data_IF_014810967423
#
_entry.id   IF_014810967423
#
_cell.length_a   1.000
_cell.length_b   1.000
_cell.length_c   1.000
_cell.angle_alpha   90.00
_cell.angle_beta   90.00
_cell.angle_gamma   90.00
#
_symmetry.space_group_name_H-M   'P 1'
#
loop_
_entity.id
_entity.type
_entity.pdbx_description
1 polymer ?
#
# COMPACT_ATOMS: atom_id res chain seq x y z
N UNK A 1 5.38 49.42 -19.34
CA UNK A 1 6.67 48.29 -19.14
C UNK A 1 6.34 46.58 -18.42
N UNK A 2 5.68 45.84 -18.67
CA UNK A 2 4.99 44.47 -18.07
C UNK A 2 6.21 44.34 -17.70
N UNK A 3 6.39 44.03 -16.66
CA UNK A 3 7.77 43.27 -16.16
C UNK A 3 7.66 41.38 -16.37
N UNK A 4 8.09 41.04 -17.15
CA UNK A 4 7.78 39.35 -17.32
C UNK A 4 7.60 38.81 -15.64
N UNK A 5 6.36 37.73 -15.41
CA UNK A 5 6.19 36.96 -14.33
C UNK A 5 7.42 36.48 -13.94
N UNK A 6 8.38 37.06 -12.96
CA UNK A 6 8.67 35.96 -11.94
C UNK A 6 8.16 35.67 -11.02
N UNK A 7 7.75 34.07 -11.34
CA UNK A 7 7.52 33.46 -11.14
C UNK A 7 8.52 33.08 -9.71
N UNK A 8 7.91 32.94 -8.51
CA UNK A 8 8.36 32.96 -7.16
C UNK A 8 9.62 31.23 -7.24
N UNK A 9 10.81 31.41 -7.33
CA UNK A 9 11.92 30.20 -7.05
C UNK A 9 10.86 29.16 -6.22
N UNK A 10 10.25 29.66 -5.03
CA UNK A 10 9.89 28.53 -4.40
C UNK A 10 8.99 27.87 -5.11
N UNK A 11 8.17 28.93 -5.62
CA UNK A 11 6.74 27.75 -6.67
C UNK A 11 7.17 27.24 -7.54
N UNK A 12 8.39 27.60 -7.95
CA UNK A 12 9.15 26.60 -9.55
C UNK A 12 9.89 25.36 -8.72
N UNK A 13 10.27 25.41 -7.37
CA UNK A 13 11.06 24.30 -6.78
C UNK A 13 9.95 23.38 -6.27
N UNK A 14 8.69 23.70 -5.64
CA UNK A 14 8.03 22.65 -5.50
C UNK A 14 7.16 22.33 -6.69
N UNK A 15 7.02 22.81 -7.28
CA UNK A 15 6.31 22.09 -9.07
C UNK A 15 6.91 21.08 -9.17
N UNK A 16 8.54 21.35 -9.57
CA UNK A 16 9.43 20.28 -9.65
C UNK A 16 9.41 18.72 -8.81
N UNK A 17 8.96 19.32 -7.58
CA UNK A 17 9.49 18.58 -6.36
C UNK A 17 8.28 17.52 -6.34
N UNK A 18 6.71 18.36 -6.62
CA UNK A 18 5.63 17.38 -6.85
C UNK A 18 5.49 16.58 -8.36
N UNK A 19 6.50 16.99 -9.40
CA UNK A 19 6.10 16.49 -10.72
C UNK A 19 7.01 14.94 -10.20
N UNK A 20 8.01 15.12 -9.42
CA UNK A 20 8.78 14.08 -9.24
C UNK A 20 7.77 13.13 -8.00
N UNK A 21 7.44 13.39 -7.46
CA UNK A 21 6.45 12.91 -6.34
C UNK A 21 5.42 12.05 -6.95
N UNK A 22 4.57 13.13 -7.78
CA UNK A 22 3.54 12.12 -8.47
C UNK A 22 4.07 11.29 -10.25
N UNK A 23 5.35 11.37 -10.28
CA UNK A 23 5.76 10.29 -11.35
C UNK A 23 6.37 9.19 -10.73
N UNK A 24 6.55 9.12 -9.53
CA UNK A 24 7.11 8.54 -8.50
C UNK A 24 5.46 7.15 -7.92
N UNK A 25 5.02 8.32 -7.58
CA UNK A 25 3.39 7.75 -7.06
C UNK A 25 2.86 6.82 -8.29
N UNK A 26 2.80 7.14 -9.51
CA UNK A 26 2.02 6.21 -10.60
C UNK A 26 3.22 5.66 -10.79
N UNK A 27 4.95 5.09 -10.74
CA UNK A 27 5.28 4.03 -11.12
C UNK A 27 4.76 3.04 -9.76
N UNK A 28 4.42 3.47 -8.30
CA UNK A 28 4.01 2.53 -7.73
C UNK A 28 3.15 2.00 -7.59
N UNK A 29 1.92 3.30 -8.56
CA UNK A 29 0.34 2.30 -8.90
C UNK A 29 0.53 1.51 -9.83
N UNK A 30 2.17 1.44 -10.49
CA UNK A 30 2.04 0.40 -11.79
C UNK A 30 2.37 -0.87 -11.02
N UNK A 31 2.71 -1.28 -10.18
CA UNK A 31 3.40 -2.18 -9.15
C UNK A 31 2.26 -2.93 -8.85
N UNK A 32 1.20 -2.09 -8.89
CA UNK A 32 0.11 -2.75 -8.67
C UNK A 32 -0.62 -4.18 -9.99
N UNK A 33 -0.54 -3.43 -11.05
CA UNK A 33 -0.02 -4.39 -12.21
C UNK A 33 1.15 -5.48 -12.47
N UNK A 34 2.05 -5.35 -11.68
CA UNK A 34 3.10 -6.20 -11.28
C UNK A 34 3.11 -7.45 -10.54
N UNK A 35 2.02 -6.89 -8.73
CA UNK A 35 1.63 -8.01 -8.38
C UNK A 35 0.33 -8.79 -9.04
N UNK A 36 -0.59 -8.23 -9.82
CA UNK A 36 -1.62 -8.88 -10.32
C UNK A 36 -0.81 -9.92 -11.62
N UNK A 37 -0.07 -10.16 -12.10
CA UNK A 37 0.56 -10.57 -13.34
C UNK A 37 1.78 -11.62 -12.69
N UNK A 38 1.98 -11.25 -11.09
CA UNK A 38 3.15 -12.25 -10.56
C UNK A 38 2.16 -13.37 -9.64
N UNK A 39 0.94 -12.64 -9.31
CA UNK A 39 0.38 -13.82 -8.45
C UNK A 39 -0.27 -14.71 -9.65
N UNK A 40 -0.86 -13.60 -10.64
CA UNK A 40 -1.91 -14.78 -11.36
C UNK A 40 -0.46 -15.86 -12.32
N UNK A 41 0.54 -15.57 -12.44
CA UNK A 41 1.81 -16.37 -12.91
C UNK A 41 2.11 -17.76 -11.72
N UNK A 42 1.99 -16.94 -10.49
CA UNK A 42 2.16 -18.45 -9.35
C UNK A 42 0.77 -18.69 -8.99
N UNK A 43 -0.62 -18.46 -9.29
CA UNK A 43 -1.71 -19.47 -9.28
C UNK A 43 -1.76 -20.40 -10.37
N UNK A 44 -2.56 -21.42 -9.75
CA UNK A 44 -2.81 -22.88 -10.58
C UNK A 44 -4.23 -21.98 -11.92
N UNK A 45 -4.38 -22.34 -13.39
CA UNK A 45 -5.13 -21.53 -14.10
C UNK A 45 -6.58 -21.50 -13.58
N UNK A 46 -7.01 -22.26 -12.96
CA UNK A 46 -8.45 -22.21 -12.25
C UNK A 46 -8.79 -20.80 -11.21
N UNK A 47 -7.48 -20.84 -11.09
CA UNK A 47 -7.53 -19.65 -9.72
C UNK A 47 -7.35 -18.12 -10.14
N UNK A 48 -7.12 -17.73 -11.67
CA UNK A 48 -6.51 -16.91 -11.91
C UNK A 48 -7.35 -15.53 -12.15
N UNK A 49 -9.18 -16.28 -13.02
CA UNK A 49 -9.98 -14.95 -12.38
C UNK A 49 -10.07 -14.16 -11.00
N UNK A 50 -9.89 -15.15 -10.34
CA UNK A 50 -10.20 -15.22 -8.96
C UNK A 50 -9.11 -14.28 -7.91
N UNK A 51 -7.64 -14.50 -8.42
CA UNK A 51 -6.83 -13.62 -8.36
C UNK A 51 -6.43 -12.36 -8.38
N UNK A 52 -6.82 -12.11 -9.78
CA UNK A 52 -6.89 -10.55 -10.31
C UNK A 52 -8.08 -9.86 -10.26
N UNK A 53 -9.47 -10.39 -9.90
CA UNK A 53 -10.54 -9.58 -9.36
C UNK A 53 -10.10 -9.15 -8.07
N UNK A 54 -9.26 -10.14 -6.82
CA UNK A 54 -8.83 -9.71 -5.41
C UNK A 54 -7.88 -8.59 -6.05
N UNK A 55 -7.03 -8.31 -6.85
CA UNK A 55 -6.30 -7.14 -7.34
C UNK A 55 -6.69 -6.31 -7.18
N UNK A 56 -7.38 -6.24 -8.46
CA UNK A 56 -8.38 -5.08 -8.96
C UNK A 56 -9.20 -4.24 -7.79
N UNK A 57 -9.99 -5.55 -6.93
CA UNK A 57 -10.61 -4.28 -5.78
C UNK A 57 -9.76 -4.16 -4.71
N UNK A 58 -8.75 -4.75 -4.62
CA UNK A 58 -7.77 -3.93 -3.53
C UNK A 58 -7.23 -2.59 -3.81
N UNK A 59 -7.06 -2.37 -4.96
CA UNK A 59 -7.14 -1.00 -5.39
C UNK A 59 -8.06 -0.11 -5.32
N UNK A 60 -9.43 -0.15 -6.58
CA UNK A 60 -10.42 0.14 -6.15
C UNK A 60 -10.97 0.71 -4.85
N UNK A 61 -11.42 -0.81 -3.92
CA UNK A 61 -12.21 -0.14 -2.68
C UNK A 61 -10.62 0.31 -1.55
N UNK A 62 -9.53 -0.36 -1.60
CA UNK A 62 -8.66 -0.17 -0.55
C UNK A 62 -8.44 1.74 -0.77
N UNK A 63 -8.28 2.33 -1.49
CA UNK A 63 -7.90 3.55 -2.43
C UNK A 63 -8.98 4.31 -1.63
N UNK A 64 -10.38 3.93 -2.21
CA UNK A 64 -11.45 4.28 -1.35
C UNK A 64 -11.67 4.91 0.23
N UNK A 65 -11.29 3.90 0.68
CA UNK A 65 -11.13 3.51 2.67
C UNK A 65 -9.94 4.39 2.99
N UNK A 66 -8.88 4.19 2.07
CA UNK A 66 -7.62 5.13 2.64
C UNK A 66 -8.21 6.36 3.04
N UNK A 67 -8.80 6.85 1.72
CA UNK A 67 -9.19 8.29 1.58
C UNK A 67 -10.49 8.74 2.28
N UNK A 68 -11.46 7.62 2.91
CA UNK A 68 -12.68 7.94 3.90
C UNK A 68 -11.88 7.73 5.69
N UNK A 69 -10.65 6.91 5.71
CA UNK A 69 -10.57 7.43 6.89
C UNK A 69 -9.48 6.63 7.10
N UNK A 70 -8.38 5.87 6.31
CA UNK A 70 -7.49 5.73 6.58
C UNK A 70 -5.62 6.99 6.67
N UNK A 71 -6.26 7.83 5.97
CA UNK A 71 -5.53 8.75 6.25
C UNK A 71 -5.40 9.78 7.36
N UNK A 72 -6.96 9.68 7.86
CA UNK A 72 -7.00 10.55 9.08
C UNK A 72 -6.74 9.53 10.22
N UNK A 73 -6.98 8.19 10.48
CA UNK A 73 -6.73 7.27 11.30
C UNK A 73 -5.35 7.49 11.61
N UNK A 74 -4.19 7.46 10.30
CA UNK A 74 -3.18 7.56 10.65
C UNK A 74 -2.60 9.00 11.11
N UNK A 75 -3.33 10.36 10.95
CA UNK A 75 -3.01 11.46 11.39
C UNK A 75 -3.33 11.53 12.94
N UNK A 76 -4.51 10.60 13.56
CA UNK A 76 -5.05 10.78 15.19
C UNK A 76 -3.86 10.19 15.31
N UNK A 77 -3.52 8.97 15.02
CA UNK A 77 -2.10 7.83 15.86
C UNK A 77 -1.18 8.36 16.24
N UNK A 78 -0.56 9.16 15.05
CA UNK A 78 0.69 9.97 15.06
C UNK A 78 0.26 11.33 16.71
N UNK A 79 -0.81 11.78 16.19
CA UNK A 79 -0.90 13.12 17.60
C UNK A 79 -0.98 12.43 19.00
N UNK A 80 -1.76 11.10 19.03
CA UNK A 80 -1.97 10.27 20.08
C UNK A 80 -1.35 9.93 20.68
N UNK A 81 0.02 9.69 20.02
CA UNK A 81 1.51 9.14 20.54
C UNK A 81 2.99 9.82 20.70
N UNK A 82 2.82 11.20 19.63
CA UNK A 82 3.64 11.69 19.88
C UNK A 82 3.63 13.26 20.67
N UNK A 83 2.25 13.22 21.57
CA UNK A 83 2.23 14.51 22.86
C UNK A 83 1.87 15.34 22.32
N UNK A 84 1.19 15.57 20.80
CA UNK A 84 1.04 16.86 19.98
C UNK A 84 -0.67 16.58 20.43
N UNK A 85 -1.50 17.26 20.23
CA UNK A 85 -2.84 18.09 20.43
C UNK A 85 -3.54 17.41 19.42
N UNK A 86 -4.34 16.54 20.29
CA UNK A 86 -5.33 15.33 19.55
C UNK A 86 -6.68 16.63 18.67
N UNK A 87 -6.47 16.69 17.36
CA UNK A 87 -7.25 17.31 16.49
C UNK A 87 -8.27 16.30 15.76
N UNK A 88 -9.47 15.58 15.85
CA UNK A 88 -9.69 14.45 15.24
C UNK A 88 -10.48 14.93 14.07
N UNK A 89 -11.39 16.26 14.39
CA UNK A 89 -12.03 16.74 13.06
C UNK A 89 -10.63 17.77 11.94
N UNK A 90 -10.02 18.15 12.24
CA UNK A 90 -8.96 18.82 11.92
C UNK A 90 -8.27 17.38 10.98
N UNK A 91 -8.38 16.09 11.58
CA UNK A 91 -7.46 14.75 10.84
C UNK A 91 -8.31 14.30 9.32
N UNK A 92 -9.75 14.95 9.42
CA UNK A 92 -10.87 14.54 8.44
C UNK A 92 -10.45 15.61 7.30
N UNK A 93 -10.85 16.78 7.98
CA UNK A 93 -10.77 17.64 7.09
C UNK A 93 -9.37 18.39 6.13
N UNK A 94 -8.47 18.12 6.78
CA UNK A 94 -7.20 17.91 6.25
C UNK A 94 -7.41 17.46 5.00
N UNK A 95 -7.82 16.52 4.79
CA UNK A 95 -8.33 15.88 2.98
C UNK A 95 -9.67 15.87 2.62
N UNK A 96 -10.39 16.30 2.92
CA UNK A 96 -11.93 16.54 2.46
C UNK A 96 -12.04 17.85 1.89
N UNK A 97 -11.61 18.81 2.70
CA UNK A 97 -11.44 20.45 2.58
C UNK A 97 -10.53 20.91 3.08
N UNK A 98 -9.09 20.30 2.29
CA UNK A 98 -7.85 21.03 2.71
C UNK A 98 -8.03 22.85 2.19
N UNK A 99 -7.10 23.64 3.37
CA UNK A 99 -7.32 24.88 3.57
C UNK A 99 -6.45 24.88 1.64
N UNK A 100 -6.97 26.36 1.77
CA UNK A 100 -5.83 26.88 0.13
C UNK A 100 -4.43 27.05 0.58
N UNK A 101 -3.88 26.97 1.38
CA UNK A 101 -2.53 26.66 1.67
C UNK A 101 -1.56 25.27 2.01
N UNK A 102 -2.76 24.42 1.99
CA UNK A 102 -2.45 22.87 1.70
C UNK A 102 -2.21 22.14 0.30
N UNK A 103 -1.30 23.26 -0.61
CA UNK A 103 -1.77 22.95 -1.78
C UNK A 103 -0.96 21.23 -2.43
N UNK A 104 -0.85 20.95 -1.27
CA UNK A 104 0.17 19.10 -1.66
C UNK A 104 -0.95 18.38 -1.27
N UNK A 105 -2.31 18.18 -0.19
CA UNK A 105 -2.98 17.61 0.59
C UNK A 105 -3.55 16.53 -0.20
N UNK A 106 -3.73 16.70 -1.78
CA UNK A 106 -4.01 15.61 -2.62
C UNK A 106 -2.77 14.60 -3.00
N UNK A 107 -1.75 15.28 -3.13
CA UNK A 107 -0.78 14.67 -3.26
C UNK A 107 -0.29 13.71 -2.63
N UNK A 108 -0.22 14.20 -1.56
CA UNK A 108 0.35 13.58 -0.18
C UNK A 108 -0.35 12.04 0.10
N UNK A 109 -1.88 12.03 -0.21
CA UNK A 109 -2.82 11.34 0.02
C UNK A 109 -2.44 10.54 -0.76
N UNK A 110 -2.49 10.73 -2.58
CA UNK A 110 -2.19 9.69 -3.55
C UNK A 110 -0.85 8.72 -2.99
N UNK A 111 -0.05 9.48 -2.97
CA UNK A 111 1.40 8.75 -2.41
C UNK A 111 1.18 7.52 -1.02
N UNK A 112 0.58 8.12 -0.24
CA UNK A 112 0.53 7.44 1.11
C UNK A 112 -0.44 6.33 0.26
N UNK A 113 -2.00 6.41 0.22
CA UNK A 113 -2.38 5.34 -0.66
C UNK A 113 -1.98 4.37 -1.52
N UNK A 114 -1.04 4.55 -2.10
CA UNK A 114 0.13 3.83 -3.35
C UNK A 114 0.78 3.03 -2.45
N UNK A 115 1.28 3.36 -1.36
CA UNK A 115 2.16 2.37 -0.33
C UNK A 115 1.34 1.47 0.50
N UNK A 116 -0.07 2.18 0.69
CA UNK A 116 -1.21 1.28 1.26
C UNK A 116 -1.61 0.35 0.85
N UNK A 117 -1.91 0.22 -0.33
CA UNK A 117 -2.02 -0.47 -1.36
C UNK A 117 -1.19 -1.70 -1.50
N UNK A 118 -0.06 -1.31 -1.56
CA UNK A 118 1.23 -2.17 -1.69
C UNK A 118 1.22 -3.63 -0.32
N UNK A 119 1.00 -2.48 0.66
CA UNK A 119 1.11 -3.30 1.57
C UNK A 119 -0.43 -4.70 1.78
N UNK A 120 -1.20 -3.92 1.64
CA UNK A 120 -2.35 -4.88 1.30
C UNK A 120 -2.56 -5.82 0.48
N UNK A 121 -1.74 -5.92 -0.72
CA UNK A 121 -1.26 -6.61 -2.05
C UNK A 121 -0.54 -7.80 -1.46
N UNK A 122 0.31 -7.43 -0.60
CA UNK A 122 1.01 -8.73 -0.12
C UNK A 122 0.54 -9.99 0.51
N UNK A 123 -0.87 -9.53 1.26
CA UNK A 123 -1.25 -11.07 1.94
C UNK A 123 -2.19 -11.51 0.76
N UNK A 124 -3.10 -10.66 -0.36
CA UNK A 124 -3.09 -11.61 -1.97
C UNK A 124 -2.67 -12.50 -2.02
N UNK A 125 -1.07 -12.76 -2.24
CA UNK A 125 -0.50 -13.44 -2.58
C UNK A 125 -0.06 -14.67 -1.62
N UNK A 126 -0.77 -14.18 -0.47
CA UNK A 126 0.14 -15.36 0.53
C UNK A 126 -1.05 -16.43 0.76
N UNK A 127 -2.50 -15.77 0.41
CA UNK A 127 -3.76 -16.03 0.73
C UNK A 127 -4.20 -17.16 -0.68
N UNK A 128 -3.73 -16.60 -1.59
CA UNK A 128 -3.89 -17.19 -3.20
C UNK A 128 -4.42 -18.73 -3.15
N UNK A 129 -5.45 -18.41 -3.91
CA UNK A 129 -5.79 -20.53 -4.18
C UNK A 129 -6.81 -20.89 -3.06
N UNK A 130 -7.58 -20.06 -2.21
CA UNK A 130 -8.28 -20.48 -1.18
C UNK A 130 -8.84 -19.86 -0.51
N UNK A 131 -8.70 -18.39 0.10
CA UNK A 131 -9.09 -17.46 0.57
C UNK A 131 -10.57 -16.88 -0.33
N UNK A 132 -11.39 -17.24 0.49
CA UNK A 132 -12.77 -16.34 -0.28
C UNK A 132 -13.08 -15.13 -0.58
N UNK A 133 -13.47 -14.73 -1.51
CA UNK A 133 -13.57 -13.48 -2.09
C UNK A 133 -13.99 -12.28 -0.85
N UNK A 134 -15.19 -12.49 -0.23
CA UNK A 134 -15.66 -11.60 0.82
C UNK A 134 -14.53 -11.37 2.34
N UNK A 135 -13.88 -12.80 2.59
CA UNK A 135 -12.97 -12.67 3.86
C UNK A 135 -11.94 -11.50 3.43
N UNK A 136 -11.61 -11.75 1.92
CA UNK A 136 -10.25 -11.14 1.33
C UNK A 136 -10.93 -9.40 1.10
N UNK A 137 -11.73 -9.12 1.13
CA UNK A 137 -12.58 -7.65 0.99
C UNK A 137 -12.53 -6.82 2.69
N UNK A 138 -13.23 -7.73 3.03
CA UNK A 138 -13.34 -7.10 4.13
C UNK A 138 -11.68 -6.98 5.26
N UNK A 139 -10.92 -7.87 5.28
CA UNK A 139 -9.78 -7.90 5.47
C UNK A 139 -8.61 -6.38 4.39
N UNK A 140 -9.39 -6.16 2.84
CA UNK A 140 -8.59 -4.78 2.34
C UNK A 140 -9.07 -3.79 3.08
N UNK A 141 -10.45 -3.92 3.37
CA UNK A 141 -10.76 -2.31 4.47
C UNK A 141 -10.25 -2.49 5.85
N UNK A 142 -10.04 -3.29 6.20
CA UNK A 142 -9.36 -3.47 7.59
C UNK A 142 -8.09 -2.13 7.48
N UNK A 143 -7.46 -3.36 6.49
CA UNK A 143 -5.67 -2.94 6.26
C UNK A 143 -5.74 -1.56 5.75
N UNK A 144 -6.39 -0.93 4.90
CA UNK A 144 -6.61 0.33 4.42
C UNK A 144 -6.94 1.24 5.43
N UNK A 145 -8.22 1.19 6.24
CA UNK A 145 -8.42 2.26 7.18
C UNK A 145 -7.83 1.51 8.30
N UNK A 146 -7.30 0.47 9.07
CA UNK A 146 -7.14 0.73 10.51
C UNK A 146 -5.76 0.41 10.22
N UNK A 147 -5.45 -1.06 10.02
CA UNK A 147 -4.27 -1.62 10.77
C UNK A 147 -2.96 -0.63 10.11
N UNK A 148 -3.23 -0.80 8.43
CA UNK A 148 -1.66 0.25 7.91
C UNK A 148 -1.59 1.51 8.16
N UNK A 149 -2.77 2.47 8.47
CA UNK A 149 -2.95 3.90 9.15
C UNK A 149 -2.11 4.04 10.67
N UNK A 150 -2.41 2.63 11.07
CA UNK A 150 -2.19 2.90 12.52
C UNK A 150 -0.39 2.52 12.36
N UNK A 151 0.10 1.64 12.18
CA UNK A 151 1.33 1.50 11.69
C UNK A 151 2.15 2.79 10.85
N UNK A 152 1.38 3.67 9.92
CA UNK A 152 1.98 5.04 9.86
C UNK A 152 2.12 5.85 10.88
N UNK A 153 0.99 5.84 11.45
CA UNK A 153 0.64 7.09 12.61
C UNK A 153 1.62 6.85 13.99
N UNK A 154 1.97 5.33 14.01
CA UNK A 154 3.47 5.20 14.88
C UNK A 154 4.87 5.64 14.79
N UNK A 155 4.97 6.01 12.69
CA UNK A 155 6.12 5.74 12.06
C UNK A 155 6.54 6.92 11.24
N UNK A 156 6.25 6.59 10.43
CA UNK A 156 6.23 8.17 9.39
C UNK A 156 4.98 9.40 9.34
N UNK A 157 3.89 9.09 10.53
CA UNK A 157 3.08 9.89 11.30
C UNK A 157 4.01 10.52 12.27
N UNK A 158 5.23 10.56 12.90
CA UNK A 158 5.70 11.04 14.00
C UNK A 158 5.29 10.46 15.33
N UNK A 159 4.64 9.68 15.62
CA UNK A 159 4.33 8.72 16.20
C UNK A 159 5.35 8.56 17.15
N UNK A 160 4.68 6.99 18.05
CA UNK A 160 5.49 6.04 18.81
C UNK A 160 6.67 6.09 18.27
N UNK A 161 6.97 5.37 17.62
CA UNK A 161 8.18 4.85 17.27
C UNK A 161 9.02 5.68 16.64
N UNK A 162 8.76 6.21 16.14
CA UNK A 162 9.62 7.64 15.01
C UNK A 162 10.18 8.29 16.45
N UNK A 163 9.54 8.56 17.94
CA UNK A 163 9.86 9.33 19.06
C UNK A 163 10.94 8.47 19.55
N UNK A 164 10.99 7.10 19.35
CA UNK A 164 11.84 6.09 20.03
C UNK A 164 13.25 5.88 19.30
N UNK A 165 13.26 7.03 17.39
CA UNK A 165 14.11 6.76 16.87
C UNK A 165 14.52 5.87 15.60
N UNK A 166 12.85 5.04 15.82
CA UNK A 166 12.72 3.98 14.59
C UNK A 166 13.10 4.71 13.52
N UNK A 167 13.67 4.24 12.28
CA UNK A 167 13.85 4.57 10.54
C UNK A 167 13.70 3.43 9.97
N UNK A 168 12.94 3.83 9.23
CA UNK A 168 12.65 2.96 7.93
C UNK A 168 12.01 4.19 6.43
N UNK A 169 13.20 3.89 5.59
CA UNK A 169 13.45 5.34 4.47
C UNK A 169 11.92 4.80 3.74
N UNK A 170 11.67 3.46 3.07
CA UNK A 170 10.95 2.98 2.04
C UNK A 170 10.18 1.93 2.44
N UNK A 171 9.70 1.69 3.39
CA UNK A 171 8.88 1.26 4.33
C UNK A 171 9.07 -0.36 4.11
N UNK A 172 10.56 -1.07 4.37
CA UNK A 172 10.99 -2.39 4.86
C UNK A 172 10.34 -2.80 5.58
N UNK A 173 9.90 -2.26 6.76
CA UNK A 173 9.07 -2.70 7.87
C UNK A 173 7.60 -2.16 7.67
N UNK A 174 7.13 -0.76 7.60
CA UNK A 174 5.92 -0.37 7.73
C UNK A 174 5.33 -0.55 6.92
N UNK A 175 5.91 -1.27 5.09
CA UNK A 175 5.10 -1.90 4.03
C UNK A 175 5.06 -3.40 4.18
N UNK A 176 6.26 -4.03 4.02
CA UNK A 176 6.76 -5.25 3.82
C UNK A 176 6.73 -5.93 4.49
N UNK A 177 7.46 -5.65 5.76
CA UNK A 177 7.37 -6.12 7.25
C UNK A 177 6.28 -6.34 7.60
N UNK A 178 5.29 -5.23 7.79
CA UNK A 178 3.59 -5.60 8.53
C UNK A 178 3.00 -6.35 7.47
N UNK A 179 3.03 -6.27 6.08
CA UNK A 179 2.51 -6.85 5.22
C UNK A 179 2.32 -8.06 5.30
N UNK A 180 3.81 -8.66 5.06
CA UNK A 180 4.60 -9.98 5.43
C UNK A 180 4.08 -11.12 6.85
N UNK A 181 3.48 -10.13 8.01
CA UNK A 181 3.65 -10.74 9.31
C UNK A 181 1.48 -11.06 8.96
N UNK A 182 1.25 -9.85 8.13
CA UNK A 182 -0.43 -10.06 8.22
C UNK A 182 -0.43 -11.34 7.05
N UNK A 183 0.40 -11.35 5.87
CA UNK A 183 0.27 -12.45 5.19
C UNK A 183 0.67 -14.06 6.00
N UNK A 184 1.67 -13.88 6.53
CA UNK A 184 1.63 -15.10 7.25
C UNK A 184 0.63 -15.49 8.59
N UNK A 185 0.08 -14.23 9.29
CA UNK A 185 -0.89 -14.69 10.05
C UNK A 185 -2.18 -15.05 9.29
N UNK A 186 -2.57 -14.71 8.26
CA UNK A 186 -3.68 -15.05 7.13
C UNK A 186 -3.54 -16.56 6.85
N UNK A 187 -2.29 -16.87 6.46
CA UNK A 187 -2.24 -17.91 5.74
C UNK A 187 -2.16 -19.08 7.01
N UNK A 188 -1.50 -18.75 7.74
CA UNK A 188 -2.08 -19.59 9.28
C UNK A 188 -3.31 -19.92 9.94
N UNK A 189 -4.14 -18.97 9.51
CA UNK A 189 -5.65 -19.17 9.97
C UNK A 189 -5.94 -19.69 9.30
N UNK A 190 -6.11 -19.29 8.05
CA UNK A 190 -6.99 -20.08 6.78
C UNK A 190 -6.48 -21.62 6.33
N UNK A 191 -5.08 -22.05 6.61
CA UNK A 191 -4.36 -23.46 6.63
C UNK A 191 -4.01 -23.67 5.52
N UNK A 192 -3.42 -24.42 4.97
CA UNK A 192 -2.69 -24.95 3.37
C UNK A 192 -3.81 -25.39 2.40
N UNK A 193 -3.16 -24.71 1.42
CA UNK A 193 -3.67 -25.01 -0.16
C UNK A 193 -3.77 -26.83 0.48
N UNK A 194 -4.95 -26.95 -0.91
CA UNK A 194 -5.12 -28.52 -1.09
C UNK A 194 -4.32 -29.04 -1.65
N UNK A 195 -3.93 -30.26 -1.27
CA UNK A 195 -2.77 -30.81 -1.88
C UNK A 195 -1.41 -30.54 -1.61
N UNK A 196 -1.10 -29.42 -0.80
CA UNK A 196 0.17 -28.90 -0.18
C UNK A 196 1.04 -29.83 0.60
N UNK A 197 0.52 -30.75 1.20
CA UNK A 197 1.39 -31.53 2.41
C UNK A 197 0.50 -32.80 2.20
N UNK A 198 1.41 -34.34 1.59
CA UNK A 198 1.00 -35.30 1.59
C UNK A 198 0.65 -36.35 3.13
N UNK A 199 0.17 -37.26 3.23
CA UNK A 199 -0.02 -37.78 4.88
C UNK A 199 0.74 -38.13 5.73
N UNK A 200 2.27 -38.26 4.86
CA UNK A 200 3.83 -38.12 5.64
C UNK A 200 4.30 -36.49 6.01
N UNK A 201 3.45 -35.16 5.95
CA UNK A 201 3.93 -34.00 5.97
C UNK A 201 4.73 -33.61 5.23
N UNK A 202 5.00 -34.27 3.81
CA UNK A 202 5.91 -33.79 3.19
C UNK A 202 5.49 -32.85 2.00
N UNK A 203 6.12 -31.83 1.71
CA UNK A 203 5.39 -30.33 0.90
C UNK A 203 5.55 -31.16 -0.43
N UNK A 204 4.22 -30.76 -1.14
CA UNK A 204 3.96 -30.72 -2.50
C UNK A 204 4.14 -29.73 -2.97
N UNK A 205 5.16 -29.77 -4.13
CA UNK A 205 5.48 -28.23 -5.51
C UNK A 205 3.90 -28.19 -5.86
N UNK A 206 3.32 -26.81 -6.11
CA UNK A 206 2.14 -26.70 -6.42
C UNK A 206 2.64 -26.02 -7.56
N UNK A 207 2.94 -26.00 -8.88
CA UNK A 207 3.93 -25.09 -9.25
C UNK A 207 2.54 -24.05 -10.21
N UNK A 208 3.26 -22.76 -10.63
CA UNK A 208 2.33 -21.88 -10.86
C UNK A 208 1.94 -21.95 -12.53
N UNK A 209 0.71 -21.43 -13.25
CA UNK A 209 0.43 -21.83 -14.39
C UNK A 209 1.42 -20.93 -15.74
N UNK A 210 1.74 -19.98 -15.06
CA UNK A 210 2.45 -19.43 -16.10
C UNK A 210 4.08 -18.81 -15.23
N UNK A 211 4.55 -19.28 -16.03
CA UNK A 211 6.35 -18.38 -16.03
C UNK A 211 6.54 -17.30 -16.33
N UNK A 212 5.64 -16.89 -17.75
CA UNK A 212 5.75 -15.59 -18.00
C UNK A 212 5.38 -14.27 -17.84
N UNK A 213 3.77 -15.15 -17.02
CA UNK A 213 3.35 -13.87 -16.44
C UNK A 213 4.18 -13.40 -14.57
N UNK A 214 4.56 -14.54 -14.08
CA UNK A 214 5.61 -14.30 -13.12
C UNK A 214 6.57 -13.52 -13.32
N UNK A 215 7.49 -13.75 -14.35
CA UNK A 215 8.16 -12.92 -14.83
C UNK A 215 8.32 -11.65 -14.93
N UNK A 216 7.08 -11.27 -16.03
CA UNK A 216 6.60 -10.49 -16.44
C UNK A 216 6.11 -8.98 -15.17
N UNK A 217 5.50 -9.76 -14.28
CA UNK A 217 4.82 -9.26 -13.16
C UNK A 217 6.59 -8.71 -12.38
N UNK A 218 7.12 -9.60 -12.44
CA UNK A 218 8.21 -8.93 -11.60
C UNK A 218 9.03 -8.26 -11.99
N UNK A 219 9.32 -7.91 -13.63
CA UNK A 219 10.15 -7.18 -13.99
C UNK A 219 9.24 -5.17 -13.73
N UNK A 220 7.91 -5.36 -13.77
CA UNK A 220 7.12 -4.05 -13.42
C UNK A 220 7.05 -3.87 -12.15
N UNK A 221 7.35 -4.94 -10.98
CA UNK A 221 7.31 -4.60 -9.68
C UNK A 221 8.96 -3.97 -9.36
N UNK A 222 9.97 -4.62 -10.07
CA UNK A 222 11.44 -4.06 -10.47
C UNK A 222 11.45 -2.58 -10.83
N UNK A 223 10.47 -2.54 -11.86
CA UNK A 223 10.77 -1.02 -12.36
C UNK A 223 9.93 -0.07 -11.98
N UNK A 224 8.86 -0.47 -11.17
CA UNK A 224 8.43 0.49 -9.78
C UNK A 224 9.06 0.73 -8.76
N UNK A 225 9.50 -0.08 -8.73
CA UNK A 225 10.78 -0.17 -7.24
C UNK A 225 11.20 0.64 -6.77
N UNK A 226 11.81 1.27 -8.53
CA UNK A 226 12.58 2.83 -8.31
C UNK A 226 11.90 3.84 -7.98
N UNK A 227 10.52 4.33 -8.06
CA UNK A 227 9.78 5.10 -7.48
C UNK A 227 9.12 4.85 -6.29
N UNK A 228 9.56 3.33 -5.50
CA UNK A 228 9.07 2.79 -4.44
C UNK A 228 10.36 3.53 -3.25
N UNK A 229 11.43 3.51 -3.69
CA UNK A 229 12.71 3.67 -2.65
C UNK A 229 12.58 5.35 -2.90
N UNK A 230 13.14 6.11 -4.08
CA UNK A 230 13.67 7.12 -4.46
C UNK A 230 12.54 8.48 -4.35
N UNK A 231 11.36 7.93 -4.02
CA UNK A 231 10.45 8.88 -3.97
C UNK A 231 9.73 9.56 -2.97
#
# INVERSE_FOLDING_TARGET
>A
MLTPLQTDLASVVEGVNLVWVLTVTFLIFFMHAGFAMLEAGQVRAKNVANQLTKNLLTWSIGVIVFFLLGAAVSSIVAALTSGSALDITGAFMSLYAPDASATTAWVDWLFGAVFAMTAATIVSGAVAGRARLRAYLTYTILIAGVIYPVVVGFTWGGGFLDALGFHDFAGGMIVHGMGGIAGLTAAWIIGPRMDRFKPDGTANVIPGHSITFAVLGTLILAFGWYGFNVG
#
